data_IF_926499034749
#
_entry.id   IF_926499034749
#
_cell.length_a   1.000
_cell.length_b   1.000
_cell.length_c   1.000
_cell.angle_alpha   90.00
_cell.angle_beta   90.00
_cell.angle_gamma   90.00
#
_symmetry.space_group_name_H-M   'P 1'
#
loop_
_entity.id
_entity.type
_entity.pdbx_description
1 polymer ?
#
# COMPACT_ATOMS: atom_id res chain seq x y z
N UNK A 1 -16.24 14.65 -2.43
CA UNK A 1 -16.12 13.92 -0.61
C UNK A 1 -16.33 12.76 -0.38
N UNK A 2 -17.53 11.81 -0.79
CA UNK A 2 -17.63 10.46 -0.37
C UNK A 2 -16.24 9.63 -0.72
N UNK A 3 -15.99 10.00 -2.21
CA UNK A 3 -14.84 9.04 -2.62
C UNK A 3 -13.41 9.45 -2.20
N UNK A 4 -12.81 10.41 -1.64
CA UNK A 4 -12.00 10.82 -0.64
C UNK A 4 -12.08 10.47 0.54
N UNK A 5 -13.26 9.96 1.26
CA UNK A 5 -13.40 9.24 2.33
C UNK A 5 -13.10 8.35 1.90
N UNK A 6 -13.41 7.27 1.39
CA UNK A 6 -13.32 6.32 1.19
C UNK A 6 -11.97 5.56 1.06
N UNK A 7 -11.59 6.76 -0.01
CA UNK A 7 -9.61 6.31 0.21
C UNK A 7 -9.47 6.86 1.32
N UNK A 8 -9.35 7.50 1.64
CA UNK A 8 -8.87 7.43 3.23
C UNK A 8 -8.53 6.29 4.08
N UNK A 9 -9.84 5.69 4.03
CA UNK A 9 -10.30 4.90 4.88
C UNK A 9 -9.55 3.81 4.13
N UNK A 10 -8.76 3.43 3.44
CA UNK A 10 -8.42 2.06 2.63
C UNK A 10 -6.89 2.47 3.28
N UNK A 11 -6.25 3.42 3.06
CA UNK A 11 -5.51 4.60 3.13
C UNK A 11 -4.78 3.90 4.98
N UNK A 12 -6.12 4.30 5.63
CA UNK A 12 -5.70 3.78 7.05
C UNK A 12 -5.55 2.61 7.67
N UNK A 13 -6.54 1.74 6.65
CA UNK A 13 -6.10 0.19 6.56
C UNK A 13 -5.25 -0.15 5.93
N UNK A 14 -4.09 0.06 4.61
CA UNK A 14 -3.13 -0.47 4.40
C UNK A 14 -1.62 -0.30 5.01
N UNK A 15 -1.70 1.31 5.30
CA UNK A 15 -0.62 1.01 6.07
C UNK A 15 -0.23 0.92 6.72
N UNK A 16 -0.96 0.45 7.96
CA UNK A 16 -0.09 -0.42 8.67
C UNK A 16 0.53 -1.40 8.34
N UNK A 17 -0.20 -2.75 7.42
CA UNK A 17 0.48 -3.69 6.99
C UNK A 17 2.07 -3.37 6.63
N UNK A 18 1.89 -2.29 5.76
CA UNK A 18 2.84 -1.77 4.89
C UNK A 18 4.13 -0.93 5.76
N UNK A 19 3.73 -0.38 6.69
CA UNK A 19 4.83 0.04 7.59
C UNK A 19 5.26 -1.19 8.40
N UNK A 20 4.49 -2.32 8.39
CA UNK A 20 5.10 -3.22 9.62
C UNK A 20 5.90 -3.89 8.66
N UNK A 21 5.71 -4.24 7.15
CA UNK A 21 6.45 -5.20 6.48
C UNK A 21 7.72 -3.90 6.14
N UNK A 22 7.89 -3.17 5.67
CA UNK A 22 8.98 -2.16 5.55
C UNK A 22 9.73 -1.87 6.96
N UNK A 23 9.72 -2.24 8.22
CA UNK A 23 10.21 -2.38 9.45
C UNK A 23 10.90 -3.42 9.66
N UNK A 24 9.90 -4.13 9.69
CA UNK A 24 9.81 -5.78 10.56
C UNK A 24 9.74 -6.68 9.36
N UNK A 25 9.84 -6.39 7.79
CA UNK A 25 10.26 -7.20 7.06
C UNK A 25 11.17 -8.44 7.41
N UNK A 26 12.47 -7.59 7.66
CA UNK A 26 13.73 -8.35 7.72
C UNK A 26 14.10 -9.64 8.29
N UNK A 27 12.98 -9.29 9.99
CA UNK A 27 13.42 -10.18 10.86
C UNK A 27 12.33 -10.82 10.68
N UNK A 28 10.96 -10.66 9.85
CA UNK A 28 9.97 -11.75 9.60
C UNK A 28 10.97 -12.64 8.70
N UNK A 29 11.22 -12.53 7.59
CA UNK A 29 11.86 -13.17 6.54
C UNK A 29 12.87 -14.01 6.94
N UNK A 30 13.98 -13.46 8.13
CA UNK A 30 14.45 -14.55 8.87
C UNK A 30 13.88 -15.30 9.54
N UNK A 31 13.20 -15.50 9.91
CA UNK A 31 12.23 -16.70 11.13
C UNK A 31 11.54 -17.60 10.16
N UNK A 32 10.88 -16.70 8.87
CA UNK A 32 10.11 -17.41 8.03
C UNK A 32 11.29 -18.65 7.22
N UNK A 33 11.83 -18.19 6.73
CA UNK A 33 12.49 -19.21 5.70
C UNK A 33 14.19 -19.93 6.44
N UNK A 34 14.74 -19.24 7.13
CA UNK A 34 15.66 -19.52 8.02
C UNK A 34 17.09 -19.50 7.46
N UNK A 35 17.19 -20.54 7.22
CA UNK A 35 18.50 -21.14 6.89
C UNK A 35 18.37 -21.61 5.10
N UNK A 36 17.10 -22.16 4.51
CA UNK A 36 17.18 -22.68 3.40
C UNK A 36 16.97 -21.49 1.94
N UNK A 37 16.75 -19.81 2.16
CA UNK A 37 17.27 -19.49 1.23
C UNK A 37 17.61 -17.81 1.70
N UNK A 38 17.85 -16.52 0.94
CA UNK A 38 18.36 -15.80 1.29
C UNK A 38 17.36 -14.77 2.03
N UNK A 39 17.04 -14.67 2.99
CA UNK A 39 15.75 -13.76 3.56
C UNK A 39 15.94 -12.32 2.87
N UNK A 40 17.71 -11.85 3.05
CA UNK A 40 17.81 -10.48 1.96
C UNK A 40 17.01 -9.87 0.77
N UNK A 41 17.15 -11.24 0.00
CA UNK A 41 16.45 -10.90 -1.41
C UNK A 41 14.88 -11.23 -0.79
N UNK A 42 14.38 -11.69 -0.64
CA UNK A 42 13.21 -11.99 0.09
C UNK A 42 12.21 -10.53 0.24
N UNK A 43 13.38 -10.10 1.42
CA UNK A 43 12.65 -8.81 1.89
C UNK A 43 12.63 -7.77 0.77
N UNK A 44 13.69 -7.42 -0.01
CA UNK A 44 13.87 -6.55 -1.17
C UNK A 44 12.29 -6.65 -2.25
N UNK A 45 12.49 -8.11 -2.13
CA UNK A 45 11.29 -8.16 -3.72
C UNK A 45 10.07 -8.11 -3.13
N UNK A 46 9.94 -8.09 -1.49
CA UNK A 46 8.63 -8.20 -0.62
C UNK A 46 8.56 -6.21 -0.59
N UNK A 47 9.36 -5.76 -0.65
CA UNK A 47 9.41 -4.08 -0.51
C UNK A 47 8.39 -3.99 -1.93
N UNK A 48 9.44 -4.52 -2.94
CA UNK A 48 8.73 -3.99 -4.14
C UNK A 48 7.60 -4.09 -4.51
N UNK A 49 7.00 -5.19 -4.00
CA UNK A 49 5.48 -5.78 -4.18
C UNK A 49 4.74 -4.35 -3.16
N UNK A 50 5.06 -4.15 -1.98
CA UNK A 50 4.74 -3.51 -1.34
C UNK A 50 4.38 -1.97 -1.56
N UNK A 51 5.56 -1.32 -2.55
CA UNK A 51 5.52 -0.04 -2.75
C UNK A 51 4.10 -0.55 -4.27
N UNK A 52 3.94 -1.34 -5.08
CA UNK A 52 2.50 -1.35 -5.81
C UNK A 52 1.57 -1.76 -5.15
N UNK A 53 1.28 -2.48 -3.92
CA UNK A 53 0.41 -2.61 -3.54
C UNK A 53 -0.26 -1.01 -2.63
N UNK A 54 0.56 -0.26 -2.29
CA UNK A 54 0.30 0.57 -1.35
C UNK A 54 -0.60 1.74 -2.73
N UNK A 55 0.00 1.77 -3.77
CA UNK A 55 -0.19 2.88 -5.30
C UNK A 55 -1.75 1.85 -5.20
N UNK A 56 -1.79 0.93 -5.68
CA UNK A 56 -3.12 0.29 -5.77
C UNK A 56 -3.99 0.25 -4.58
N UNK A 57 -4.03 -0.10 -3.23
CA UNK A 57 -4.89 0.25 -2.74
C UNK A 57 -5.75 1.83 -2.37
N UNK A 58 -4.11 2.88 -2.69
CA UNK A 58 -4.98 4.20 -2.57
C UNK A 58 -5.70 5.06 -3.79
N UNK A 59 -5.80 4.08 -4.55
CA UNK A 59 -6.86 4.18 -5.83
C UNK A 59 -7.56 3.24 -6.27
N UNK A 60 -8.15 2.17 -5.22
CA UNK A 60 -8.74 1.45 -5.59
C UNK A 60 -10.40 1.74 -5.62
N UNK A 61 -10.42 2.71 -4.97
CA UNK A 61 -12.11 3.40 -4.70
C UNK A 61 -11.96 4.20 -6.39
N UNK A 62 -11.02 4.77 -6.76
CA UNK A 62 -11.39 5.15 -8.54
C UNK A 62 -11.76 4.26 -9.58
N UNK A 63 -11.76 2.64 -9.12
CA UNK A 63 -12.09 1.66 -10.19
C UNK A 63 -13.68 1.82 -10.06
N UNK A 64 -14.19 2.20 -8.98
CA UNK A 64 -15.52 2.27 -8.68
C UNK A 64 -15.95 3.44 -9.81
N UNK A 65 -15.55 4.64 -9.99
CA UNK A 65 -15.89 5.86 -10.71
C UNK A 65 -16.06 5.20 -12.31
N UNK A 66 -15.60 4.18 -12.82
CA UNK A 66 -15.07 3.61 -13.99
C UNK A 66 -16.97 2.97 -14.35
N UNK A 67 -16.99 2.12 -13.52
CA UNK A 67 -17.91 1.41 -13.38
C UNK A 67 -19.67 2.53 -13.60
N UNK A 68 -19.57 3.53 -12.53
CA UNK A 68 -20.68 4.16 -12.17
C UNK A 68 -21.14 5.38 -13.76
N UNK A 69 -19.49 5.61 -13.97
CA UNK A 69 -19.74 6.94 -15.44
C UNK A 69 -19.49 5.66 -16.82
N UNK A 70 -19.87 4.81 -16.27
CA UNK A 70 -19.86 3.51 -17.97
C UNK A 70 -18.46 3.55 -18.56
N UNK A 71 -17.76 4.13 -18.12
CA UNK A 71 -16.17 4.86 -18.85
C UNK A 71 -15.11 2.82 -18.51
N UNK A 72 -15.55 2.13 -18.81
CA UNK A 72 -14.88 1.04 -18.29
C UNK A 72 -14.00 0.43 -19.12
N UNK A 73 -13.78 0.57 -21.17
CA UNK A 73 -13.62 0.28 -22.38
C UNK A 73 -12.33 0.62 -22.07
N UNK A 74 -11.79 2.05 -21.70
CA UNK A 74 -10.59 2.73 -22.48
C UNK A 74 -9.52 2.15 -21.14
N UNK A 75 -10.20 1.90 -19.50
CA UNK A 75 -9.40 1.25 -18.33
C UNK A 75 -9.07 -0.30 -18.38
N UNK A 76 -9.78 -0.88 -18.74
CA UNK A 76 -9.99 -2.39 -19.41
C UNK A 76 -8.75 -2.20 -20.31
N UNK A 77 -8.46 -1.65 -21.47
CA UNK A 77 -7.97 -1.83 -23.14
C UNK A 77 -6.15 -1.07 -22.00
N UNK A 78 -6.42 -0.71 -21.27
CA UNK A 78 -4.74 0.35 -20.76
C UNK A 78 -4.41 -0.87 -19.73
N UNK A 79 -5.34 -1.77 -18.82
CA UNK A 79 -4.81 -2.61 -17.80
C UNK A 79 -4.10 -4.05 -18.78
N UNK A 80 -5.12 -4.40 -20.06
CA UNK A 80 -4.62 -5.07 -20.91
C UNK A 80 -3.37 -5.13 -21.74
N UNK A 81 -3.23 -3.21 -22.22
CA UNK A 81 -2.11 -3.67 -22.80
C UNK A 81 -0.72 -3.13 -21.65
N UNK A 82 -1.40 -2.60 -20.52
CA UNK A 82 -0.01 -2.26 -19.82
C UNK A 82 0.68 -4.24 -19.48
N UNK A 83 -0.80 -5.06 -19.03
CA UNK A 83 -0.08 -6.50 -18.79
C UNK A 83 0.71 -6.94 -20.10
N UNK A 84 0.50 -7.01 -21.45
CA UNK A 84 1.27 -7.48 -22.16
C UNK A 84 2.84 -6.87 -22.78
N UNK A 85 2.75 -5.46 -21.87
CA UNK A 85 4.07 -4.27 -22.42
C UNK A 85 5.00 -4.97 -21.01
N UNK A 86 4.24 -5.56 -19.97
CA UNK A 86 5.16 -5.94 -18.56
C UNK A 86 5.45 -7.68 -19.18
N UNK A 87 4.88 -8.26 -19.57
CA UNK A 87 5.66 -9.79 -20.05
C UNK A 87 6.30 -9.76 -21.23
N UNK A 88 6.37 -8.47 -22.34
CA UNK A 88 7.31 -8.65 -23.47
C UNK A 88 8.49 -7.57 -22.58
N UNK A 89 8.65 -6.80 -21.69
CA UNK A 89 9.47 -6.35 -21.15
C UNK A 89 10.14 -7.23 -20.14
N UNK A 90 9.44 -8.03 -19.57
CA UNK A 90 9.96 -9.12 -18.40
C UNK A 90 10.58 -10.39 -19.46
N UNK A 91 10.44 -10.61 -20.94
CA UNK A 91 11.12 -11.08 -21.35
C UNK A 91 11.90 -11.58 -21.88
N UNK A 92 12.58 -9.90 -22.49
CA UNK A 92 13.46 -8.97 -23.34
C UNK A 92 14.65 -9.29 -21.63
N UNK A 93 14.28 -8.67 -21.13
CA UNK A 93 15.43 -8.10 -19.75
C UNK A 93 15.63 -9.93 -19.03
N UNK A 94 15.09 -10.93 -19.24
CA UNK A 94 15.69 -12.13 -18.72
C UNK A 94 16.59 -12.91 -19.95
N UNK A 95 16.42 -12.47 -20.57
CA UNK A 95 17.12 -13.13 -21.76
C UNK A 95 18.61 -12.08 -22.18
N UNK A 96 18.26 -10.92 -21.84
CA UNK A 96 19.59 -9.46 -22.04
C UNK A 96 20.38 -9.17 -20.53
N UNK A 97 19.52 -9.72 -19.11
CA UNK A 97 20.46 -9.28 -18.02
C UNK A 97 20.42 -10.37 -17.55
N UNK A 98 20.72 -10.88 -15.97
CA UNK A 98 20.90 -11.65 -15.37
C UNK A 98 20.39 -10.86 -14.13
N UNK A 99 19.15 -9.91 -14.20
CA UNK A 99 18.25 -9.67 -13.14
C UNK A 99 17.43 -11.26 -12.40
N UNK A 100 17.01 -11.50 -13.09
CA UNK A 100 15.90 -13.21 -12.51
C UNK A 100 15.09 -12.31 -12.06
N UNK A 101 14.68 -13.05 -10.85
CA UNK A 101 13.34 -12.48 -10.26
C UNK A 101 13.03 -11.21 -10.42
N UNK A 102 14.74 -10.12 -9.47
CA UNK A 102 14.08 -8.74 -9.69
C UNK A 102 13.46 -8.26 -10.89
N UNK A 103 14.21 -8.72 -12.05
CA UNK A 103 13.06 -8.17 -13.66
C UNK A 103 11.56 -8.33 -13.77
N UNK A 104 11.34 -9.47 -12.94
CA UNK A 104 10.17 -9.79 -13.10
C UNK A 104 9.24 -9.07 -11.82
N UNK A 105 9.69 -8.94 -10.97
CA UNK A 105 8.99 -7.73 -9.89
C UNK A 105 8.83 -6.48 -10.20
N UNK A 106 10.36 -6.13 -10.45
CA UNK A 106 10.89 -4.70 -10.70
C UNK A 106 9.74 -4.09 -11.87
N UNK A 107 9.60 -4.93 -13.26
CA UNK A 107 8.72 -4.46 -14.30
C UNK A 107 7.48 -4.18 -13.86
N UNK A 108 6.83 -5.70 -13.09
CA UNK A 108 5.37 -5.28 -12.92
C UNK A 108 5.03 -4.21 -11.88
N UNK A 109 5.98 -3.70 -10.79
CA UNK A 109 5.62 -2.75 -10.09
C UNK A 109 6.14 -1.35 -10.91
N UNK A 110 6.84 -1.47 -12.06
CA UNK A 110 7.21 0.08 -12.66
C UNK A 110 6.03 0.01 -13.31
N UNK A 111 5.65 -0.86 -14.24
CA UNK A 111 4.02 -0.59 -15.16
C UNK A 111 2.89 -0.24 -14.44
N UNK A 112 2.80 -0.66 -12.65
CA UNK A 112 1.85 -1.00 -12.03
C UNK A 112 1.78 0.46 -11.77
N UNK A 113 3.32 0.84 -10.94
CA UNK A 113 3.07 2.38 -10.52
C UNK A 113 2.37 3.50 -12.14
N UNK A 114 2.79 3.04 -12.70
CA UNK A 114 3.16 4.66 -13.66
C UNK A 114 1.35 4.24 -14.16
N UNK A 115 0.84 2.96 -14.87
CA UNK A 115 -0.67 3.04 -14.67
C UNK A 115 -1.41 4.05 -13.23
N UNK A 116 -1.14 3.34 -11.67
CA UNK A 116 -1.84 3.49 -11.17
C UNK A 116 -1.47 4.79 -10.93
N UNK A 117 -0.69 5.33 -10.39
CA UNK A 117 -0.42 6.98 -10.51
C UNK A 117 -0.55 7.73 -11.61
N UNK A 118 -0.25 7.90 -12.66
CA UNK A 118 -0.35 8.41 -13.82
C UNK A 118 -1.78 8.34 -14.24
N UNK A 119 -1.79 6.86 -15.24
CA UNK A 119 -3.52 6.62 -16.18
C UNK A 119 -4.95 7.15 -15.30
N UNK A 120 -4.77 5.79 -14.15
CA UNK A 120 -6.02 5.71 -13.21
C UNK A 120 -6.62 7.19 -12.81
N UNK A 121 -6.00 8.03 -12.25
CA UNK A 121 -6.34 9.21 -11.25
C UNK A 121 -6.40 10.54 -12.07
N UNK A 122 -5.88 10.94 -12.64
CA UNK A 122 -6.16 11.20 -14.74
C UNK A 122 -7.06 11.15 -14.80
N UNK A 123 -7.56 9.89 -15.34
CA UNK A 123 -8.93 9.32 -16.22
C UNK A 123 -9.94 9.59 -15.32
N UNK A 124 -9.71 9.08 -13.93
CA UNK A 124 -10.70 9.31 -13.03
C UNK A 124 -11.57 10.77 -13.10
N UNK A 125 -10.29 11.85 -12.60
CA UNK A 125 -10.85 12.92 -12.90
C UNK A 125 -11.37 13.70 -14.04
N UNK A 126 -11.11 13.03 -15.37
CA UNK A 126 -11.85 13.19 -16.33
C UNK A 126 -13.31 12.66 -16.41
N UNK A 127 -13.09 11.70 -15.89
CA UNK A 127 -14.47 11.13 -15.99
C UNK A 127 -15.82 11.90 -15.02
N UNK A 128 -15.19 12.53 -13.86
CA UNK A 128 -16.08 12.79 -12.75
C UNK A 128 -15.81 14.58 -13.02
N UNK A 129 -15.02 15.06 -13.92
CA UNK A 129 -15.00 16.83 -14.66
C UNK A 129 -14.58 17.00 -13.40
N UNK A 130 -13.54 16.81 -12.44
CA UNK A 130 -12.82 17.50 -11.27
C UNK A 130 -11.37 17.60 -11.85
N UNK A 131 -10.71 18.74 -10.64
CA UNK A 131 -9.14 18.98 -11.63
C UNK A 131 -8.44 18.06 -11.23
N UNK A 132 -7.45 17.84 -12.27
CA UNK A 132 -6.32 16.52 -11.95
C UNK A 132 -5.87 15.89 -11.15
N UNK A 133 -5.19 17.07 -10.48
CA UNK A 133 -4.72 16.97 -8.86
C UNK A 133 -5.66 16.28 -7.72
N UNK A 134 -6.77 16.32 -7.71
CA UNK A 134 -8.03 16.39 -6.52
C UNK A 134 -7.40 14.64 -5.96
N UNK A 135 -7.15 13.67 -6.16
CA UNK A 135 -7.15 12.53 -5.63
C UNK A 135 -5.52 12.70 -5.15
N UNK A 136 -4.43 13.27 -5.53
CA UNK A 136 -3.07 12.98 -5.60
C UNK A 136 -3.27 13.64 -3.88
N UNK A 137 -3.85 14.31 -3.48
CA UNK A 137 -3.51 14.86 -2.11
C UNK A 137 -3.69 13.58 -1.18
N UNK A 138 -4.70 12.86 -1.13
CA UNK A 138 -5.27 11.59 -0.20
C UNK A 138 -3.87 10.73 -0.80
N UNK A 139 -3.35 10.07 -1.92
CA UNK A 139 -2.34 9.63 -2.03
C UNK A 139 -1.06 10.73 -1.36
N UNK A 140 -0.42 11.36 -0.76
CA UNK A 140 0.14 11.96 -0.56
C UNK A 140 0.40 11.87 0.79
N UNK A 141 -0.62 11.88 0.98
CA UNK A 141 -1.37 11.91 2.78
C UNK A 141 -0.86 10.51 3.43
N UNK A 142 -0.91 9.21 2.52
CA UNK A 142 -0.64 8.04 2.46
C UNK A 142 0.51 7.94 2.90
N UNK A 143 1.35 8.49 1.53
CA UNK A 143 2.85 8.04 1.64
C UNK A 143 3.49 8.81 3.20
N UNK A 144 2.85 10.34 3.66
CA UNK A 144 3.37 11.23 4.53
C UNK A 144 3.01 10.15 5.90
N UNK A 145 1.85 9.67 5.66
CA UNK A 145 1.65 8.56 7.17
C UNK A 145 2.34 6.84 7.69
N UNK A 146 2.74 6.71 6.63
CA UNK A 146 3.35 5.33 6.07
C UNK A 146 4.90 5.72 6.81
N UNK A 147 5.48 6.66 6.40
CA UNK A 147 6.72 7.54 6.66
C UNK A 147 6.73 8.08 8.04
N UNK A 148 5.64 8.69 9.03
CA UNK A 148 5.63 8.68 10.24
C UNK A 148 5.29 7.38 11.28
N UNK A 149 4.81 6.53 10.72
CA UNK A 149 4.82 5.18 11.24
C UNK A 149 5.71 4.50 11.32
N UNK A 150 6.69 4.43 10.56
CA UNK A 150 7.83 3.86 10.23
C UNK A 150 8.92 4.21 10.88
N UNK A 151 9.00 5.71 11.01
CA UNK A 151 9.75 6.43 11.91
C UNK A 151 9.25 6.46 13.30
N UNK A 152 7.85 6.02 14.01
CA UNK A 152 7.72 6.03 15.23
C UNK A 152 8.45 4.24 15.77
N UNK A 153 8.32 2.95 14.51
CA UNK A 153 8.17 2.12 14.57
C UNK A 153 9.50 1.49 14.66
N UNK A 154 10.58 2.27 13.41
CA UNK A 154 11.82 1.78 13.51
C UNK A 154 13.04 1.80 14.51
N UNK A 155 12.67 2.28 16.14
CA UNK A 155 13.46 1.91 17.63
C UNK A 155 12.99 0.98 17.73
N UNK A 156 11.58 0.25 17.77
CA UNK A 156 11.78 -1.28 18.03
C UNK A 156 12.55 -2.16 17.12
N UNK A 157 12.67 -2.16 16.14
CA UNK A 157 13.63 -2.85 15.42
C UNK A 157 14.99 -2.69 15.41
N UNK A 158 15.70 -1.46 16.10
CA UNK A 158 16.81 -1.23 16.16
C UNK A 158 17.62 -1.76 17.62
N UNK A 159 16.61 -1.31 18.36
CA UNK A 159 16.76 -1.65 20.23
C UNK A 159 16.06 -3.07 20.40
N UNK A 160 15.16 -3.36 19.91
CA UNK A 160 14.67 -4.97 20.41
C UNK A 160 15.80 -5.72 19.66
N UNK A 161 16.15 -6.97 19.98
CA UNK A 161 16.58 -8.07 18.98
C UNK A 161 15.68 -9.23 19.11
N UNK A 162 14.84 -9.52 17.82
CA UNK A 162 13.82 -10.38 17.32
C UNK A 162 14.13 -11.80 16.97
N UNK A 163 14.59 -12.81 18.05
CA UNK A 163 15.31 -13.72 17.81
C UNK A 163 14.15 -14.90 17.95
N UNK A 164 13.16 -14.60 17.74
CA UNK A 164 11.97 -15.82 17.89
C UNK A 164 10.37 -14.97 16.73
N UNK A 165 9.38 -15.59 16.97
CA UNK A 165 7.98 -15.50 16.41
C UNK A 165 7.11 -15.04 17.79
N UNK A 166 7.57 -15.06 18.42
CA UNK A 166 6.57 -14.70 20.07
C UNK A 166 7.32 -13.15 20.27
N UNK A 167 8.67 -12.98 20.52
CA UNK A 167 8.95 -11.47 19.92
C UNK A 167 8.56 -11.01 18.59
N UNK A 168 8.28 -11.05 17.39
CA UNK A 168 7.82 -10.29 16.53
C UNK A 168 6.64 -10.38 16.55
N UNK A 169 5.62 -11.31 16.91
CA UNK A 169 3.99 -10.89 17.41
C UNK A 169 4.00 -9.91 18.43
N UNK A 170 4.63 -9.55 19.73
CA UNK A 170 4.61 -8.93 20.92
C UNK A 170 5.31 -7.66 20.29
N UNK A 171 5.83 -7.44 19.36
CA UNK A 171 6.44 -6.03 19.28
C UNK A 171 5.69 -5.37 17.39
N UNK A 172 5.09 -6.23 17.43
CA UNK A 172 3.91 -6.20 16.22
C UNK A 172 2.93 -5.75 16.53
N UNK A 173 2.34 -6.00 17.69
CA UNK A 173 1.29 -5.24 18.04
C UNK A 173 1.19 -4.58 18.93
N UNK A 174 2.34 -4.25 19.81
CA UNK A 174 2.78 -2.37 20.27
C UNK A 174 2.94 -1.75 18.61
N UNK A 175 3.64 -1.89 18.20
CA UNK A 175 3.95 -1.63 16.70
C UNK A 175 2.90 -0.94 16.19
N UNK A 176 1.94 -1.77 15.61
CA UNK A 176 0.40 -1.97 15.44
C UNK A 176 -0.66 -0.65 15.77
N UNK A 177 -1.05 -1.10 17.25
CA UNK A 177 -1.39 0.20 18.04
C UNK A 177 -0.37 1.82 17.88
N UNK A 178 0.94 1.75 18.20
CA UNK A 178 1.20 2.70 17.82
C UNK A 178 0.87 3.31 16.28
N UNK A 179 0.99 2.31 15.68
CA UNK A 179 0.78 3.00 13.88
C UNK A 179 -1.05 3.02 13.73
N UNK A 180 -1.96 2.61 14.68
CA UNK A 180 -3.68 3.10 14.74
C UNK A 180 -3.35 4.21 15.21
N UNK A 181 -2.65 4.47 16.39
CA UNK A 181 -2.97 5.90 17.15
C UNK A 181 -2.47 6.86 16.20
N UNK A 182 -1.06 7.00 15.15
CA UNK A 182 -0.61 7.62 14.29
C UNK A 182 -1.37 7.97 13.28
N UNK A 183 -2.10 7.04 12.99
CA UNK A 183 -2.82 6.99 11.46
C UNK A 183 -4.26 7.45 11.55
N UNK A 184 -4.64 6.98 12.72
CA UNK A 184 -6.25 8.46 13.18
C UNK A 184 -6.11 9.88 13.33
N UNK A 185 -4.93 9.76 13.75
CA UNK A 185 -4.56 11.59 13.68
C UNK A 185 -4.45 12.18 12.31
N UNK A 186 -3.24 11.28 11.91
CA UNK A 186 -2.94 11.50 10.18
C UNK A 186 -3.46 12.18 8.71
N UNK A 187 -4.17 10.58 9.04
CA UNK A 187 -4.99 10.45 7.85
C UNK A 187 -6.30 10.60 8.05
N UNK A 188 -6.91 10.71 8.96
CA UNK A 188 -8.60 10.53 8.88
C UNK A 188 -8.69 12.28 9.45
N UNK A 189 -9.93 12.63 8.42
CA UNK A 189 -10.37 14.08 9.20
C UNK A 189 -11.14 14.18 10.22
N UNK A 190 -11.54 15.30 11.14
CA UNK A 190 -12.47 15.56 11.98
C UNK A 190 -13.46 14.72 12.14
N UNK A 191 -14.59 14.75 10.83
CA UNK A 191 -15.82 14.14 10.33
C UNK A 191 -15.43 12.39 10.71
N UNK A 192 -14.75 12.06 10.01
CA UNK A 192 -14.27 10.39 9.79
C UNK A 192 -14.11 9.78 11.22
N UNK A 193 -13.27 10.82 11.93
CA UNK A 193 -12.73 10.45 13.49
C UNK A 193 -13.84 10.27 14.31
N UNK A 194 -15.33 11.46 13.91
CA UNK A 194 -16.23 11.20 14.68
C UNK A 194 -17.30 10.20 14.87
N UNK A 195 -17.03 9.89 13.03
CA UNK A 195 -18.01 8.75 12.28
C UNK A 195 -17.56 7.33 12.80
N UNK A 196 -16.07 7.65 13.15
CA UNK A 196 -15.52 6.34 13.78
C UNK A 196 -15.61 5.93 15.55
N UNK A 197 -15.57 7.16 15.96
CA UNK A 197 -15.71 6.78 17.60
C UNK A 197 -17.53 6.37 17.71
N UNK A 198 -17.97 7.20 17.58
CA UNK A 198 -19.72 6.76 17.27
C UNK A 198 -19.77 5.18 17.36
N UNK A 199 -19.48 4.72 15.97
CA UNK A 199 -19.15 3.81 15.73
C UNK A 199 -18.68 2.53 16.85
N UNK A 200 -17.70 3.37 17.21
CA UNK A 200 -17.10 2.12 18.27
C UNK A 200 -18.14 2.21 19.41
N UNK A 201 -18.61 3.50 20.34
CA UNK A 201 -19.36 3.75 21.13
C UNK A 201 -20.72 2.88 21.31
N UNK A 202 -21.20 2.94 20.07
CA UNK A 202 -22.46 2.33 19.47
C UNK A 202 -22.56 0.84 19.81
N UNK A 203 -21.38 0.21 19.90
CA UNK A 203 -21.01 -1.18 19.52
C UNK A 203 -20.86 -1.74 21.29
N UNK A 204 -19.95 -0.64 21.81
CA UNK A 204 -19.82 -1.08 23.37
C UNK A 204 -20.94 -1.01 24.75
N UNK A 205 -21.85 0.30 23.73
CA UNK A 205 -23.41 0.27 24.23
C UNK A 205 -24.17 -1.16 24.57
N UNK A 206 -24.33 -1.53 23.30
CA UNK A 206 -25.12 -2.89 23.09
C UNK A 206 -24.56 -4.16 23.37
N UNK A 207 -23.67 -4.22 24.99
CA UNK A 207 -23.35 -5.14 25.78
C UNK A 207 -23.35 -4.88 27.18
#
# INVERSE_FOLDING_TARGET
DIISSADRIMIFIISIPIAFLTVFGRSFFQLWVGKTQDPDQLYILALLNVGTLFVSASIQVLYHVFLITKRVKLNSMVIVGSGVLTVATVFVLLETTNLGMYAIVGVSMVYGILRNLIFTPLYAARCLQVKWYTFYGDILMGLVSIGLICLVVLPFELFIHIDGWIKLFAVGIVAGVLALFVNFFVVLRKAERQMVLEKVRSKLHRH
#
